data_IF_354093777234
#
_entry.id   IF_354093777234
#
_cell.length_a   1.000
_cell.length_b   1.000
_cell.length_c   1.000
_cell.angle_alpha   90.00
_cell.angle_beta   90.00
_cell.angle_gamma   90.00
#
_symmetry.space_group_name_H-M   'P 1'
#
loop_
_entity.id
_entity.type
_entity.pdbx_description
1 polymer ?
#
# COMPACT_ATOMS: atom_id res chain seq x y z
N UNK A 1 -1.51 5.15 10.12
CA UNK A 1 -3.20 5.73 9.99
C UNK A 1 -3.11 5.95 8.27
N UNK A 2 -4.48 5.94 8.20
CA UNK A 2 -4.64 5.60 6.60
C UNK A 2 -5.83 6.65 6.09
N UNK A 3 -5.88 6.65 5.04
CA UNK A 3 -7.29 7.68 4.29
C UNK A 3 -8.13 7.16 4.01
N UNK A 4 -7.79 5.76 3.28
CA UNK A 4 -9.13 4.99 2.61
C UNK A 4 -8.41 3.53 3.70
N UNK A 5 -9.28 2.75 3.97
CA UNK A 5 -9.39 1.15 4.41
C UNK A 5 -10.29 -0.11 4.00
N UNK A 6 -9.84 -1.04 2.93
CA UNK A 6 -10.34 -1.85 2.36
C UNK A 6 -10.20 -3.41 3.37
N UNK A 7 -10.94 -3.55 4.19
CA UNK A 7 -11.00 -4.14 4.68
C UNK A 7 -12.27 -5.15 4.74
N UNK A 8 -11.97 -6.59 4.48
CA UNK A 8 -12.80 -7.64 4.04
C UNK A 8 -13.92 -7.75 3.28
N UNK A 9 -13.54 -6.92 2.06
CA UNK A 9 -13.83 -6.87 0.96
C UNK A 9 -13.52 -7.51 -0.10
N UNK A 10 -14.72 -7.80 -0.89
CA UNK A 10 -14.77 -8.86 -1.82
C UNK A 10 -15.48 -7.56 -3.19
N UNK A 11 -14.33 -7.84 -4.63
CA UNK A 11 -14.84 -7.19 -5.53
C UNK A 11 -15.25 -5.89 -5.66
N UNK A 12 -14.26 -4.85 -5.04
CA UNK A 12 -13.92 -3.76 -5.40
C UNK A 12 -13.48 -2.91 -6.70
N UNK A 13 -13.45 -1.97 -6.55
CA UNK A 13 -12.70 -1.13 -7.99
C UNK A 13 -12.68 0.63 -7.19
N UNK A 14 -11.30 0.81 -7.03
CA UNK A 14 -10.98 2.27 -6.86
C UNK A 14 -10.31 2.89 -8.08
N UNK A 15 -11.11 3.78 -8.53
CA UNK A 15 -11.16 4.33 -9.90
C UNK A 15 -11.04 6.01 -9.97
N UNK A 16 -10.23 6.51 -10.48
CA UNK A 16 -10.00 8.64 -10.66
C UNK A 16 -10.01 8.58 -8.54
N UNK A 17 -9.36 8.47 -8.20
CA UNK A 17 -9.36 8.58 -6.40
C UNK A 17 -8.13 9.41 -6.52
N UNK A 18 -8.09 10.53 -5.93
CA UNK A 18 -7.14 11.10 -5.37
C UNK A 18 -6.69 11.78 -3.74
N UNK A 19 -6.10 11.24 -3.14
CA UNK A 19 -5.86 11.42 -2.16
C UNK A 19 -4.20 12.20 -1.67
N UNK A 20 -4.15 13.49 -1.43
CA UNK A 20 -2.94 14.47 -1.11
C UNK A 20 -2.80 14.36 0.83
N UNK A 21 -1.64 14.23 1.20
CA UNK A 21 -1.12 14.82 2.50
C UNK A 21 0.25 15.58 2.50
N UNK A 22 1.07 16.43 3.11
CA UNK A 22 2.25 17.04 3.69
C UNK A 22 3.01 15.76 3.43
N UNK A 23 4.42 15.91 2.32
CA UNK A 23 5.07 14.58 2.38
C UNK A 23 5.86 14.40 3.63
N UNK A 24 6.00 15.65 4.27
CA UNK A 24 6.61 14.90 5.48
C UNK A 24 5.77 14.80 6.66
N UNK A 25 4.93 14.64 6.70
CA UNK A 25 3.76 14.16 7.55
C UNK A 25 4.11 12.63 8.01
N UNK A 26 4.51 12.05 8.70
CA UNK A 26 4.53 10.79 9.28
C UNK A 26 3.60 10.18 9.49
N UNK A 27 3.34 8.58 8.82
CA UNK A 27 2.28 7.68 9.13
C UNK A 27 0.34 7.92 8.57
N UNK A 28 0.94 8.92 7.08
CA UNK A 28 0.18 9.13 6.30
C UNK A 28 0.08 8.31 5.23
N UNK A 29 -0.58 6.56 5.22
CA UNK A 29 -0.76 5.96 4.33
C UNK A 29 -1.99 6.70 3.22
N UNK A 30 -1.58 6.33 2.49
CA UNK A 30 -2.96 6.70 1.22
C UNK A 30 -3.79 5.38 1.28
N UNK A 31 -3.95 4.16 0.72
CA UNK A 31 -4.83 3.67 0.69
C UNK A 31 -4.31 2.27 1.12
N UNK A 32 -4.95 1.44 1.86
CA UNK A 32 -4.73 0.49 2.82
C UNK A 32 -5.73 -0.90 2.42
N UNK A 33 -5.27 -2.14 2.59
CA UNK A 33 -5.77 -3.10 2.32
C UNK A 33 -5.49 -4.40 3.13
N UNK A 34 -6.64 -5.10 3.65
CA UNK A 34 -6.70 -6.56 4.18
C UNK A 34 -7.88 -7.80 3.93
N UNK A 35 -7.56 -8.65 4.33
CA UNK A 35 -8.64 -9.80 4.30
C UNK A 35 -9.29 -9.71 2.71
N UNK A 36 -8.98 -9.19 1.89
CA UNK A 36 -10.06 -8.57 0.87
C UNK A 36 -9.42 -9.60 -0.07
N UNK A 37 -10.50 -9.61 -1.41
CA UNK A 37 -10.22 -10.43 -2.54
C UNK A 37 -10.75 -9.55 -3.86
N UNK A 38 -10.04 -9.48 -5.20
CA UNK A 38 -10.24 -8.68 -6.59
C UNK A 38 -10.63 -7.63 -6.21
N UNK A 39 -9.67 -7.10 -5.53
CA UNK A 39 -9.13 -5.72 -5.33
C UNK A 39 -8.84 -4.95 -6.57
N UNK A 40 -9.33 -3.73 -7.22
CA UNK A 40 -8.58 -3.27 -8.47
C UNK A 40 -8.89 -1.67 -8.04
N UNK A 41 -7.22 -1.01 -8.16
CA UNK A 41 -6.91 0.08 -7.75
C UNK A 41 -5.79 0.85 -9.21
N UNK A 42 -7.01 1.69 -10.41
CA UNK A 42 -6.67 2.56 -11.21
C UNK A 42 -6.74 3.57 -11.15
N UNK A 43 -5.94 4.33 -12.18
CA UNK A 43 -6.35 6.09 -12.55
C UNK A 43 -6.14 6.81 -11.39
N UNK A 44 -5.49 6.65 -10.65
CA UNK A 44 -5.01 6.71 -9.01
C UNK A 44 -4.24 8.19 -9.11
N UNK A 45 -4.20 9.37 -8.09
CA UNK A 45 -2.98 9.77 -7.87
C UNK A 45 -2.79 10.00 -5.89
N UNK A 46 -2.10 9.44 -5.64
CA UNK A 46 -1.28 9.27 -4.15
C UNK A 46 -0.33 10.02 -3.91
N UNK A 47 -1.04 11.03 -3.02
CA UNK A 47 0.33 11.66 -2.92
C UNK A 47 0.70 11.76 -1.64
N UNK A 48 1.38 11.42 -0.80
CA UNK A 48 1.02 11.56 0.79
C UNK A 48 2.68 11.06 1.56
N UNK A 49 3.04 11.07 2.66
CA UNK A 49 4.07 10.89 3.23
C UNK A 49 4.75 9.73 3.65
N UNK A 50 3.63 8.61 3.51
CA UNK A 50 4.09 6.76 3.77
C UNK A 50 3.26 6.47 2.69
N UNK A 51 2.96 4.99 2.63
CA UNK A 51 3.09 4.18 1.55
C UNK A 51 1.70 5.11 1.01
N UNK A 52 1.98 5.22 -0.41
CA UNK A 52 0.71 5.08 -1.34
C UNK A 52 -0.21 4.36 -1.39
N UNK A 53 0.28 2.88 -1.18
CA UNK A 53 -0.57 1.91 -0.86
C UNK A 53 -0.01 0.49 -0.04
N UNK A 54 -0.45 0.13 1.01
CA UNK A 54 -0.22 -0.86 2.07
C UNK A 54 -1.18 -1.81 1.51
N UNK A 55 -0.49 -3.04 1.17
CA UNK A 55 -1.44 -4.56 1.09
C UNK A 55 -1.23 -5.25 1.97
N UNK A 56 -1.44 -5.58 2.85
CA UNK A 56 -1.59 -6.18 4.25
C UNK A 56 -2.07 -7.91 3.96
N UNK A 57 -2.04 -8.47 5.24
CA UNK A 57 -2.33 -9.79 5.50
C UNK A 57 -4.17 -10.53 4.68
N UNK A 58 -3.84 -11.51 4.18
CA UNK A 58 -5.35 -12.04 3.61
C UNK A 58 -5.65 -11.83 2.30
N UNK A 59 -4.93 -10.67 1.51
CA UNK A 59 -5.86 -9.92 0.34
C UNK A 59 -5.28 -10.68 -0.88
N UNK A 60 -5.79 -11.26 -1.76
CA UNK A 60 -5.25 -12.02 -3.07
C UNK A 60 -5.82 -11.49 -4.25
N UNK A 61 -5.74 -11.38 -5.39
CA UNK A 61 -6.33 -11.04 -6.45
C UNK A 61 -6.30 -9.62 -6.39
N UNK A 62 -4.69 -8.68 -6.45
CA UNK A 62 -4.76 -7.40 -6.34
C UNK A 62 -4.46 -7.02 -7.15
N UNK A 63 -5.15 -5.94 -8.26
CA UNK A 63 -4.45 -5.16 -9.48
C UNK A 63 -4.13 -3.67 -8.99
N UNK A 64 -3.27 -3.42 -8.91
CA UNK A 64 -2.98 -1.89 -9.01
C UNK A 64 -2.32 -1.48 -10.88
N UNK A 65 -2.83 -0.97 -10.94
CA UNK A 65 -2.53 0.22 -12.91
C UNK A 65 -2.72 1.57 -12.63
N UNK A 66 -1.55 1.99 -13.73
CA UNK A 66 -2.76 3.16 -14.00
C UNK A 66 -2.07 4.63 -12.95
N UNK A 67 -1.33 3.94 -12.13
CA UNK A 67 -0.90 5.04 -11.15
C UNK A 67 0.07 5.83 -10.36
N UNK A 68 -0.26 7.02 -9.89
CA UNK A 68 0.97 8.01 -9.78
C UNK A 68 0.91 8.21 -8.47
N UNK A 69 1.82 8.07 -8.08
CA UNK A 69 2.15 7.35 -6.15
C UNK A 69 3.85 8.81 -5.83
N UNK A 70 3.90 9.24 -4.61
CA UNK A 70 4.72 10.24 -4.23
C UNK A 70 4.37 11.41 -3.98
N UNK A 71 5.31 11.98 -2.42
CA UNK A 71 6.22 11.29 -2.31
C UNK A 71 6.65 10.59 -1.47
N UNK A 72 5.64 10.02 -0.75
CA UNK A 72 6.27 9.01 0.16
C UNK A 72 6.76 7.59 0.23
N UNK A 73 6.62 6.26 0.76
CA UNK A 73 7.17 5.73 0.43
C UNK A 73 6.70 4.38 -0.57
N UNK A 74 6.53 4.71 -1.30
CA UNK A 74 5.80 3.76 -2.65
C UNK A 74 4.32 2.98 -2.48
N UNK A 75 4.41 1.65 -3.01
CA UNK A 75 3.69 0.58 -2.42
C UNK A 75 4.14 -0.51 -2.00
N UNK A 76 3.70 -1.04 -0.67
CA UNK A 76 3.96 -2.10 0.19
C UNK A 76 3.65 -3.02 0.38
N UNK A 77 4.02 -4.15 0.35
CA UNK A 77 3.21 -5.33 0.84
C UNK A 77 3.91 -6.20 2.03
N UNK A 78 3.08 -6.30 3.16
CA UNK A 78 3.16 -7.09 4.69
C UNK A 78 2.94 -8.00 5.36
N UNK A 79 3.25 -9.01 6.18
CA UNK A 79 4.10 -8.97 6.70
C UNK A 79 4.97 -10.72 6.82
N UNK A 80 5.89 -11.33 7.19
CA UNK A 80 6.87 -12.21 7.15
C UNK A 80 5.94 -13.61 7.54
N UNK A 81 4.20 -13.15 8.23
CA UNK A 81 4.09 -14.46 8.49
C UNK A 81 2.75 -14.90 7.41
N UNK A 82 2.65 -13.65 6.03
CA UNK A 82 1.71 -13.50 4.93
C UNK A 82 1.44 -14.80 3.77
N UNK A 83 0.80 -15.06 3.40
CA UNK A 83 0.83 -15.75 1.85
C UNK A 83 0.22 -14.49 0.89
N UNK A 84 0.51 -14.09 0.34
CA UNK A 84 0.25 -13.08 -1.12
C UNK A 84 0.10 -13.89 -2.64
N UNK A 85 -1.03 -14.05 -3.49
CA UNK A 85 -1.35 -14.51 -4.12
C UNK A 85 -2.13 -13.85 -5.40
N UNK A 86 -1.52 -13.76 -6.94
CA UNK A 86 -2.08 -13.23 -7.67
C UNK A 86 -2.20 -11.29 -7.75
N UNK A 87 -1.00 -10.81 -7.33
CA UNK A 87 -1.00 -9.27 -6.94
C UNK A 87 0.00 -8.70 -8.53
N UNK A 88 -0.59 -7.96 -8.65
CA UNK A 88 -0.31 -7.18 -10.18
C UNK A 88 -0.18 -5.52 -10.16
N UNK A 89 1.38 -5.33 -10.44
CA UNK A 89 1.24 -3.86 -10.74
C UNK A 89 1.75 -3.81 -11.90
N UNK A 90 0.84 -3.09 -13.01
CA UNK A 90 0.78 -2.39 -14.44
C UNK A 90 0.84 -0.84 -13.94
N UNK A 91 2.12 0.12 -15.34
CA UNK A 91 1.65 1.08 -15.13
C UNK A 91 1.88 2.08 -13.77
N UNK A 92 2.57 1.77 -12.96
CA UNK A 92 2.84 2.06 -11.69
C UNK A 92 4.07 2.74 -11.93
N UNK A 93 3.92 4.49 -11.51
CA UNK A 93 5.28 5.50 -11.81
C UNK A 93 6.04 4.97 -10.51
N UNK A 94 6.03 4.79 -9.33
CA UNK A 94 7.14 4.60 -8.27
C UNK A 94 7.26 2.88 -8.03
N UNK A 95 8.55 3.17 -7.36
CA UNK A 95 8.84 1.52 -7.33
C UNK A 95 8.10 0.59 -6.22
N UNK A 96 7.90 -0.45 -5.94
CA UNK A 96 7.07 -1.64 -5.65
C UNK A 96 8.62 -1.66 -4.43
N UNK A 97 8.02 -1.66 -2.97
CA UNK A 97 8.78 -2.12 -1.87
C UNK A 97 7.88 -3.09 -1.45
N UNK A 98 8.77 -4.18 -1.47
CA UNK A 98 8.19 -5.30 -0.59
C UNK A 98 9.15 -5.43 0.94
N UNK A 99 8.63 -4.96 2.03
CA UNK A 99 9.26 -4.76 2.90
C UNK A 99 8.45 -6.29 3.79
N UNK A 100 9.24 -7.38 4.00
CA UNK A 100 8.85 -8.05 4.99
C UNK A 100 9.30 -8.15 5.89
N UNK A 101 10.29 -7.35 6.21
CA UNK A 101 10.62 -6.78 8.06
C UNK A 101 10.18 -6.18 8.67
N UNK A 102 8.84 -5.36 8.50
CA UNK A 102 8.40 -3.82 9.10
C UNK A 102 7.51 -4.08 10.19
N UNK A 103 9.19 -3.61 11.09
CA UNK A 103 8.46 -3.77 12.80
C UNK A 103 8.21 -1.98 12.78
N UNK A 104 7.05 -1.86 13.31
CA UNK A 104 6.69 -0.59 13.83
C UNK A 104 7.32 0.28 15.80
N UNK A 105 7.68 -1.22 16.24
CA UNK A 105 8.23 -1.35 17.56
C UNK A 105 9.44 -0.98 18.05
N UNK A 106 9.59 -0.01 19.09
CA UNK A 106 10.87 0.26 19.58
C UNK A 106 11.50 -0.85 19.54
N UNK A 107 10.97 -1.86 20.46
CA UNK A 107 12.01 -3.26 20.56
C UNK A 107 12.53 -4.23 19.40
N UNK A 108 11.88 -3.58 18.17
CA UNK A 108 12.93 -4.01 17.27
C UNK A 108 14.97 -4.06 16.70
N UNK A 109 15.06 -5.07 17.09
CA UNK A 109 17.15 -4.82 16.93
C UNK A 109 17.14 -4.87 15.35
N UNK A 110 17.59 -3.65 14.97
CA UNK A 110 18.27 -3.25 13.79
C UNK A 110 16.78 -2.23 13.07
N UNK A 111 16.59 -1.06 12.80
CA UNK A 111 15.98 -0.78 11.99
C UNK A 111 16.33 -1.11 10.45
N UNK A 112 16.33 -1.96 9.58
CA UNK A 112 15.61 -1.59 8.48
C UNK A 112 14.74 -0.75 7.95
N UNK A 113 14.62 0.22 7.98
CA UNK A 113 13.94 1.22 7.80
C UNK A 113 13.84 1.36 6.19
N UNK A 114 13.56 0.79 5.64
CA UNK A 114 13.23 0.77 3.99
C UNK A 114 12.40 2.31 3.56
N UNK A 115 12.94 2.68 2.93
CA UNK A 115 12.38 4.08 2.41
C UNK A 115 11.38 4.32 2.60
#
# INVERSE_FOLDING_TARGET
MFHINILGCNEITLDHVTVTAPGDCPNTNGIHMGDSTKVTITNCIIATGDDCVSIGLGSSHVIVDSMTCGPGHGISIGNLSSRFKDITMQDVKNPLNIDQEYCPYASCSTKVQYF
#
